data_IF_335878704955
#
_entry.id   IF_335878704955
#
_cell.length_a   1.000
_cell.length_b   1.000
_cell.length_c   1.000
_cell.angle_alpha   90.00
_cell.angle_beta   90.00
_cell.angle_gamma   90.00
#
_symmetry.space_group_name_H-M   'P 1'
#
loop_
_entity.id
_entity.type
_entity.pdbx_description
1 polymer ?
#
# COMPACT_ATOMS: atom_id res chain seq x y z
N UNK A 1 -8.46 4.28 -12.42
CA UNK A 1 -8.28 2.94 -11.49
C UNK A 1 -9.13 2.43 -9.93
N UNK A 2 -9.12 3.24 -9.08
CA UNK A 2 -10.00 3.57 -7.71
C UNK A 2 -10.63 4.89 -8.22
N UNK A 3 -11.96 4.22 -7.56
CA UNK A 3 -13.11 5.65 -7.31
C UNK A 3 -13.24 5.55 -6.04
N UNK A 4 -13.59 6.95 -5.19
CA UNK A 4 -14.32 6.34 -3.87
C UNK A 4 -15.09 7.31 -3.78
N UNK A 5 -16.66 7.82 -3.17
CA UNK A 5 -17.46 8.53 -3.56
C UNK A 5 -17.96 8.76 -1.61
N UNK A 6 -17.89 9.42 -1.06
CA UNK A 6 -18.48 9.93 0.21
C UNK A 6 -18.17 8.72 0.91
N UNK A 7 -16.82 8.03 0.80
CA UNK A 7 -16.66 7.16 1.59
C UNK A 7 -16.79 7.27 3.02
N UNK A 8 -17.69 6.46 4.02
CA UNK A 8 -17.59 7.04 5.44
C UNK A 8 -17.18 5.20 6.24
N UNK A 9 -16.76 5.26 7.02
CA UNK A 9 -16.43 4.37 7.74
C UNK A 9 -16.69 4.66 9.39
N UNK A 10 -17.24 4.32 10.01
CA UNK A 10 -17.76 4.00 11.28
C UNK A 10 -17.12 2.72 12.55
N UNK A 11 -16.40 2.73 13.33
CA UNK A 11 -16.50 1.71 14.47
C UNK A 11 -16.94 2.03 15.62
N UNK A 12 -18.67 1.37 15.98
CA UNK A 12 -18.81 1.58 17.43
C UNK A 12 -19.47 2.82 17.32
N UNK A 13 -19.36 3.87 18.03
CA UNK A 13 -19.66 5.15 18.05
C UNK A 13 -18.51 6.37 17.33
N UNK A 14 -17.49 5.53 17.21
CA UNK A 14 -16.28 6.33 16.56
C UNK A 14 -16.55 6.70 14.96
N UNK A 15 -16.74 7.87 14.33
CA UNK A 15 -16.31 8.47 13.25
C UNK A 15 -15.16 8.02 12.71
N UNK A 16 -14.17 7.51 11.96
CA UNK A 16 -13.19 7.23 11.76
C UNK A 16 -12.98 7.96 10.18
N UNK A 17 -13.94 7.76 9.32
CA UNK A 17 -13.77 8.44 8.31
C UNK A 17 -15.27 9.06 7.82
N UNK A 18 -15.16 10.03 7.04
CA UNK A 18 -16.42 11.50 7.60
C UNK A 18 -16.66 11.70 5.93
N UNK A 19 -16.23 11.11 4.83
CA UNK A 19 -16.83 11.60 3.61
C UNK A 19 -15.64 11.89 2.72
N UNK A 20 -14.65 10.87 2.55
CA UNK A 20 -13.53 10.87 2.11
C UNK A 20 -13.85 10.33 0.24
N UNK A 21 -14.14 11.43 -0.83
CA UNK A 21 -13.85 10.90 -2.24
C UNK A 21 -12.70 11.86 -2.97
N UNK A 22 -12.35 10.66 -3.63
CA UNK A 22 -11.27 10.98 -4.31
C UNK A 22 -11.18 9.71 -5.77
N UNK A 23 -10.56 10.19 -6.98
CA UNK A 23 -10.08 9.00 -7.86
C UNK A 23 -8.62 9.58 -8.31
N UNK A 24 -8.27 7.49 -8.05
CA UNK A 24 -6.58 7.75 -8.80
C UNK A 24 -6.75 6.99 -9.78
N UNK A 25 -6.09 7.45 -10.83
CA UNK A 25 -5.65 6.87 -12.11
C UNK A 25 -5.32 5.94 -12.11
N UNK A 26 -4.89 5.00 -13.39
CA UNK A 26 -3.71 4.29 -14.20
C UNK A 26 -2.47 4.57 -13.75
N UNK A 27 -1.60 3.76 -13.45
CA UNK A 27 0.16 4.17 -13.29
C UNK A 27 0.25 5.52 -12.47
N UNK A 28 -0.68 6.07 -11.43
CA UNK A 28 -0.41 7.08 -10.75
C UNK A 28 0.10 6.71 -9.07
N UNK A 29 1.20 7.30 -8.68
CA UNK A 29 1.68 7.30 -7.52
C UNK A 29 0.85 8.21 -6.44
N UNK A 30 0.06 7.84 -5.50
CA UNK A 30 -0.75 8.59 -4.42
C UNK A 30 0.04 8.74 -3.22
N UNK A 31 0.31 9.48 -2.82
CA UNK A 31 0.88 9.14 -1.34
C UNK A 31 -0.33 9.96 -0.56
N UNK A 32 -1.00 9.57 0.93
CA UNK A 32 -1.32 9.49 1.45
C UNK A 32 -0.61 9.74 2.95
N UNK A 33 -0.53 11.07 3.18
CA UNK A 33 0.21 11.62 4.48
C UNK A 33 -1.19 12.34 5.46
N UNK A 34 -0.72 12.58 6.87
CA UNK A 34 -1.10 13.38 7.88
C UNK A 34 -1.24 12.71 9.32
N UNK A 35 -1.43 13.21 10.28
CA UNK A 35 -1.33 12.53 11.41
C UNK A 35 -1.39 11.21 12.09
N UNK A 36 -1.09 10.57 13.81
CA UNK A 36 -1.45 9.30 13.63
C UNK A 36 -2.93 9.62 13.58
N UNK A 37 -3.60 8.51 13.61
CA UNK A 37 -5.18 8.31 14.26
C UNK A 37 -5.95 9.12 13.21
N UNK A 38 -5.87 9.44 11.69
CA UNK A 38 -6.40 10.75 11.30
C UNK A 38 -7.43 9.74 10.31
N UNK A 39 -6.76 8.53 10.12
CA UNK A 39 -7.74 7.25 9.36
C UNK A 39 -7.41 6.87 8.34
N UNK A 40 -5.95 7.39 7.98
CA UNK A 40 -5.81 6.98 6.32
C UNK A 40 -5.07 5.14 6.41
N UNK A 41 -4.64 4.54 7.24
CA UNK A 41 -4.57 2.51 7.36
C UNK A 41 -6.09 2.43 7.33
N UNK A 42 -7.01 2.72 7.74
CA UNK A 42 -8.85 3.00 7.23
C UNK A 42 -8.69 2.78 6.25
N UNK A 43 -8.83 4.41 5.11
CA UNK A 43 -8.69 4.24 3.93
C UNK A 43 -8.25 3.55 3.02
N UNK A 44 -7.35 3.21 3.54
CA UNK A 44 -6.67 1.98 2.56
C UNK A 44 -7.01 0.44 3.13
N UNK A 45 -7.86 -0.01 3.57
CA UNK A 45 -8.14 -1.01 4.01
C UNK A 45 -10.04 -1.22 3.45
N UNK A 46 -10.39 0.16 3.91
CA UNK A 46 -11.38 0.12 3.10
C UNK A 46 -11.24 -0.40 1.63
N UNK A 47 -10.34 0.43 0.58
CA UNK A 47 -10.07 0.27 -0.57
C UNK A 47 -9.47 -1.11 -0.94
N UNK A 48 -9.32 -1.95 -0.27
CA UNK A 48 -8.95 -3.60 -0.41
C UNK A 48 -10.28 -4.65 0.33
N UNK A 49 -11.15 -3.57 0.84
CA UNK A 49 -12.27 -4.69 1.68
C UNK A 49 -12.12 -5.24 2.56
N UNK A 50 -10.46 -5.23 2.96
CA UNK A 50 -10.87 -5.51 4.57
C UNK A 50 -11.41 -4.75 5.83
N UNK A 51 -11.74 -3.92 5.25
CA UNK A 51 -12.83 -3.16 6.22
C UNK A 51 -14.26 -2.76 5.49
N UNK A 52 -15.11 -3.32 6.13
CA UNK A 52 -16.34 -2.92 5.25
C UNK A 52 -16.97 -1.39 5.52
N UNK A 53 -17.72 -0.95 4.17
CA UNK A 53 -18.07 0.38 4.56
C UNK A 53 -19.03 0.77 5.19
N UNK A 54 -19.08 1.62 6.31
CA UNK A 54 -20.25 2.03 6.78
C UNK A 54 -20.75 3.70 5.74
N UNK A 55 -20.46 3.61 5.17
CA UNK A 55 -21.43 4.77 3.32
C UNK A 55 -20.51 4.89 2.64
N UNK A 56 -21.18 5.13 1.54
CA UNK A 56 -20.73 5.16 0.35
C UNK A 56 -20.37 4.42 -0.17
N UNK A 57 -19.90 4.92 -1.53
CA UNK A 57 -19.30 4.13 -2.56
C UNK A 57 -18.18 4.10 -2.99
N UNK A 58 -17.13 2.83 -3.19
CA UNK A 58 -16.01 2.22 -3.96
C UNK A 58 -15.86 1.24 -5.08
N UNK A 59 -14.99 1.70 -5.74
CA UNK A 59 -14.88 0.85 -6.73
C UNK A 59 -13.13 1.14 -6.99
N UNK A 60 -12.71 -0.36 -7.26
CA UNK A 60 -11.56 -0.77 -7.07
C UNK A 60 -11.61 -1.40 -8.22
N UNK A 61 -10.91 -1.35 -9.72
CA UNK A 61 -10.78 -1.81 -10.61
C UNK A 61 -11.79 -2.25 -11.18
N UNK A 62 -12.58 -1.35 -11.73
CA UNK A 62 -14.05 -1.85 -11.90
C UNK A 62 -15.27 -3.03 -11.04
N UNK A 63 -14.87 -3.19 -9.70
CA UNK A 63 -14.99 -3.73 -8.87
C UNK A 63 -16.16 -2.98 -8.21
N UNK A 64 -17.59 -2.69 -7.82
CA UNK A 64 -17.93 -2.46 -6.75
C UNK A 64 -18.04 -3.38 -5.48
N UNK A 65 -17.09 -2.42 -4.55
CA UNK A 65 -16.57 -3.32 -3.06
C UNK A 65 -17.56 -3.27 -2.21
N UNK A 66 -18.47 -1.88 -1.94
CA UNK A 66 -19.71 -1.96 -1.24
C UNK A 66 -20.93 -2.81 -1.95
N UNK A 67 -20.61 -3.69 -2.88
CA UNK A 67 -22.16 -4.41 -3.49
C UNK A 67 -21.91 -5.89 -2.86
N UNK A 68 -22.73 -6.23 -2.06
CA UNK A 68 -22.58 -7.95 -1.42
C UNK A 68 -22.57 -8.93 -3.45
N UNK A 69 -22.61 -7.98 -4.05
CA UNK A 69 -22.68 -9.29 -5.06
C UNK A 69 -21.27 -9.51 -6.02
N UNK A 70 -20.53 -8.42 -5.34
CA UNK A 70 -19.26 -8.62 -5.85
C UNK A 70 -18.17 -9.70 -5.19
N UNK A 71 -17.43 -10.08 -6.44
CA UNK A 71 -16.06 -11.56 -5.92
C UNK A 71 -15.00 -10.68 -5.65
N UNK A 72 -15.38 -10.60 -4.26
CA UNK A 72 -13.96 -9.68 -3.31
C UNK A 72 -12.83 -10.32 -3.55
N UNK A 73 -12.88 -11.59 -3.81
CA UNK A 73 -11.56 -12.36 -3.75
C UNK A 73 -10.88 -12.35 -5.34
N UNK A 74 -11.86 -12.26 -6.36
CA UNK A 74 -11.48 -12.11 -7.57
C UNK A 74 -10.48 -10.50 -7.96
N UNK A 75 -11.38 -9.46 -6.76
CA UNK A 75 -11.11 -8.42 -6.61
C UNK A 75 -9.72 -8.17 -6.46
N UNK A 76 -9.46 -8.62 -5.17
CA UNK A 76 -7.93 -8.85 -4.13
C UNK A 76 -6.79 -9.43 -5.15
N UNK A 77 -6.96 -10.06 -6.21
CA UNK A 77 -6.10 -10.75 -7.16
C UNK A 77 -5.54 -9.93 -7.98
N UNK A 78 -5.87 -8.55 -8.00
CA UNK A 78 -5.66 -7.70 -9.01
C UNK A 78 -4.97 -6.41 -7.79
N UNK A 79 -5.57 -6.51 -6.62
CA UNK A 79 -4.91 -5.82 -5.97
C UNK A 79 -3.57 -5.95 -4.68
N UNK A 80 -2.39 -5.91 -4.44
CA UNK A 80 -1.26 -6.09 -3.57
C UNK A 80 -1.77 -5.21 -2.45
N UNK A 81 -1.33 -5.76 -1.21
CA UNK A 81 -1.12 -4.87 -0.27
C UNK A 81 -0.02 -5.08 0.67
N UNK A 82 0.83 -4.68 0.98
CA UNK A 82 2.13 -4.33 1.67
C UNK A 82 1.73 -3.69 3.46
N UNK A 83 1.64 -4.33 4.83
CA UNK A 83 1.22 -3.71 5.47
C UNK A 83 2.95 -3.59 6.80
N UNK A 84 2.69 -2.64 7.46
CA UNK A 84 3.23 -2.48 8.33
C UNK A 84 4.18 -3.23 9.16
N UNK A 85 3.45 -3.93 9.37
CA UNK A 85 3.91 -5.58 9.91
C UNK A 85 4.21 -6.67 8.89
N UNK A 86 5.16 -7.25 8.60
CA UNK A 86 5.56 -8.07 7.23
C UNK A 86 4.86 -8.83 6.89
N UNK A 87 3.82 -9.52 7.94
CA UNK A 87 3.05 -10.75 8.31
C UNK A 87 2.87 -12.09 6.82
N UNK A 88 4.91 -12.17 7.35
CA UNK A 88 5.22 -13.51 6.26
C UNK A 88 5.11 -14.77 7.70
N UNK A 89 4.83 -15.80 6.72
CA UNK A 89 4.64 -16.95 7.28
C UNK A 89 5.83 -17.37 8.13
N UNK A 90 6.06 -17.78 9.40
CA UNK A 90 7.14 -17.85 10.46
C UNK A 90 7.69 -19.26 9.66
N UNK A 91 6.61 -20.22 9.65
CA UNK A 91 7.23 -21.35 9.33
C UNK A 91 7.21 -22.23 7.53
N UNK A 92 7.27 -21.46 6.94
CA UNK A 92 7.82 -21.21 5.23
C UNK A 92 9.11 -20.18 5.28
N UNK A 93 9.28 -21.04 4.20
CA UNK A 93 10.76 -20.19 3.50
C UNK A 93 10.45 -18.84 2.94
N UNK A 94 11.30 -18.32 2.26
CA UNK A 94 11.13 -17.30 1.35
C UNK A 94 10.37 -17.37 0.40
N UNK A 95 11.12 -18.05 -0.40
CA UNK A 95 10.38 -19.10 -1.53
C UNK A 95 8.89 -19.36 -1.30
N UNK A 96 8.40 -19.86 -0.17
CA UNK A 96 7.28 -20.85 0.10
C UNK A 96 6.07 -19.22 0.20
N UNK A 97 6.62 -18.82 0.83
CA UNK A 97 5.52 -17.22 1.49
C UNK A 97 5.45 -16.32 -0.05
N UNK A 98 6.13 -16.87 -1.22
CA UNK A 98 5.87 -15.65 -2.26
C UNK A 98 5.23 -16.74 -3.36
N UNK A 99 5.06 -18.04 -3.49
CA UNK A 99 4.48 -18.93 -4.59
C UNK A 99 3.32 -19.69 -4.06
N UNK A 100 3.02 -19.07 -2.59
CA UNK A 100 1.39 -20.16 -2.15
C UNK A 100 0.74 -19.52 -2.85
N UNK A 101 -0.12 -18.20 -2.93
CA UNK A 101 -0.50 -17.43 -3.19
C UNK A 101 -0.64 -17.66 -4.94
N UNK A 102 0.61 -17.36 -5.80
CA UNK A 102 0.22 -17.95 -7.23
C UNK A 102 0.06 -19.34 -7.66
N UNK A 103 0.54 -20.10 -6.57
CA UNK A 103 -0.07 -21.91 -6.93
C UNK A 103 -1.10 -22.15 -6.53
N UNK A 104 -1.94 -21.31 -5.85
CA UNK A 104 -3.55 -21.59 -4.65
C UNK A 104 -4.49 -21.03 -5.73
N UNK A 105 -4.13 -19.81 -5.59
CA UNK A 105 -5.29 -19.14 -6.53
C UNK A 105 -5.13 -18.81 -8.14
N UNK A 106 -3.94 -18.50 -8.36
CA UNK A 106 -3.84 -18.48 -10.00
C UNK A 106 -3.25 -19.45 -10.39
N UNK A 107 -3.78 -20.86 -9.75
CA UNK A 107 -3.16 -22.42 -10.37
C UNK A 107 -1.80 -22.76 -11.32
N UNK A 108 -1.06 -21.63 -10.84
CA UNK A 108 0.39 -21.91 -11.17
C UNK A 108 1.28 -23.07 -11.33
N UNK A 109 1.61 -23.62 -11.90
CA UNK A 109 2.72 -24.78 -11.87
C UNK A 109 3.83 -24.28 -11.14
N UNK A 110 4.27 -25.56 -10.09
CA UNK A 110 5.41 -25.25 -8.90
C UNK A 110 6.92 -24.45 -9.39
N UNK A 111 6.86 -25.21 -10.88
CA UNK A 111 8.29 -24.51 -11.67
C UNK A 111 8.03 -23.10 -11.70
N UNK A 112 6.61 -22.63 -12.33
CA UNK A 112 6.86 -21.15 -12.84
C UNK A 112 6.21 -20.24 -11.81
N UNK A 113 5.84 -20.80 -10.86
CA UNK A 113 5.83 -20.02 -9.71
C UNK A 113 7.28 -19.83 -9.28
N UNK A 114 8.32 -20.75 -8.89
CA UNK A 114 9.58 -20.92 -8.59
C UNK A 114 10.21 -19.91 -9.42
N UNK A 115 9.98 -19.76 -10.98
CA UNK A 115 10.78 -19.05 -12.02
C UNK A 115 10.24 -17.47 -11.78
N UNK A 116 8.94 -17.56 -11.37
CA UNK A 116 8.56 -15.85 -10.84
C UNK A 116 8.93 -15.50 -9.70
N UNK A 117 8.85 -16.49 -8.89
CA UNK A 117 9.84 -16.05 -7.43
C UNK A 117 11.44 -15.24 -7.70
N UNK A 118 11.96 -16.31 -8.11
CA UNK A 118 13.44 -15.89 -8.66
C UNK A 118 13.54 -14.65 -9.12
N UNK A 119 12.91 -14.29 -9.93
CA UNK A 119 12.83 -13.11 -10.46
C UNK A 119 12.13 -11.97 -9.69
N UNK A 120 11.00 -12.11 -9.10
CA UNK A 120 11.05 -10.68 -8.07
C UNK A 120 12.31 -10.85 -6.88
N UNK A 121 12.35 -11.85 -5.93
CA UNK A 121 13.70 -11.93 -5.53
C UNK A 121 15.02 -11.31 -6.14
N UNK A 122 15.49 -11.60 -7.65
CA UNK A 122 16.41 -10.44 -7.75
C UNK A 122 15.97 -8.97 -7.60
N UNK A 123 14.66 -8.89 -7.97
CA UNK A 123 14.47 -7.79 -8.28
C UNK A 123 14.65 -6.86 -6.73
N UNK A 124 13.71 -7.25 -5.21
CA UNK A 124 14.23 -7.09 -4.41
C UNK A 124 15.68 -7.22 -3.59
N UNK A 125 16.63 -7.48 -4.68
CA UNK A 125 18.09 -7.96 -4.13
C UNK A 125 18.13 -9.01 -2.80
N UNK A 126 17.46 -10.30 -2.72
CA UNK A 126 17.46 -11.43 -1.81
C UNK A 126 17.13 -12.35 -2.38
N UNK A 127 17.84 -12.87 -3.78
CA UNK A 127 18.20 -14.25 -4.22
C UNK A 127 18.68 -14.98 -3.19
N UNK A 128 19.40 -14.62 -2.91
CA UNK A 128 20.45 -15.21 -1.75
C UNK A 128 19.69 -15.72 -0.75
N UNK A 129 18.72 -15.54 -0.34
CA UNK A 129 17.58 -16.10 0.76
C UNK A 129 16.49 -16.24 0.59
N UNK A 130 16.22 -17.18 -0.74
CA UNK A 130 15.16 -17.99 -0.69
C UNK A 130 14.97 -19.00 -0.01
N UNK A 131 15.96 -19.67 0.06
CA UNK A 131 15.54 -20.93 1.05
C UNK A 131 15.72 -20.18 2.80
N UNK A 132 16.08 -19.07 3.02
CA UNK A 132 15.92 -18.36 3.99
C UNK A 132 14.17 -18.65 5.07
N UNK A 133 14.07 -18.60 5.83
CA UNK A 133 13.08 -18.18 7.11
C UNK A 133 13.02 -16.72 7.67
N UNK A 134 11.78 -16.21 8.00
CA UNK A 134 11.93 -14.98 7.86
C UNK A 134 12.67 -14.63 9.51
N UNK A 135 12.42 -15.71 10.46
CA UNK A 135 13.04 -15.40 11.53
C UNK A 135 14.54 -14.81 11.50
N UNK A 136 15.53 -15.96 10.16
CA UNK A 136 16.97 -14.89 9.92
C UNK A 136 16.53 -13.75 9.27
N UNK A 137 15.89 -13.17 8.52
CA UNK A 137 16.02 -12.22 7.86
C UNK A 137 15.64 -10.96 9.29
N UNK A 138 16.44 -9.68 8.71
CA UNK A 138 16.29 -8.44 8.94
C UNK A 138 14.69 -8.02 8.80
N UNK A 139 14.85 -6.84 9.16
CA UNK A 139 13.23 -6.06 9.39
C UNK A 139 12.76 -5.66 7.95
N UNK A 140 14.11 -4.82 7.01
CA UNK A 140 14.09 -4.85 6.06
C UNK A 140 13.59 -5.92 5.21
N UNK A 141 14.67 -6.31 4.83
CA UNK A 141 14.62 -8.16 4.05
C UNK A 141 13.29 -8.36 4.21
N UNK A 142 12.73 -8.67 5.70
CA UNK A 142 11.33 -9.37 5.25
C UNK A 142 10.45 -8.32 5.10
N UNK A 143 10.22 -6.65 4.51
CA UNK A 143 9.57 -6.42 4.63
C UNK A 143 9.50 -5.72 2.86
N UNK A 144 11.13 -6.19 2.41
CA UNK A 144 11.55 -6.22 0.79
C UNK A 144 11.00 -8.12 0.14
N UNK A 145 10.71 -8.68 1.14
CA UNK A 145 9.67 -10.07 0.42
C UNK A 145 8.53 -10.54 0.78
N UNK A 146 8.29 -9.31 1.96
CA UNK A 146 6.62 -9.09 1.49
C UNK A 146 5.83 -8.38 0.34
N UNK A 147 6.51 -7.36 -0.42
CA UNK A 147 6.92 -7.00 -1.22
C UNK A 147 6.97 -7.40 -2.57
N UNK A 148 7.76 -8.47 -2.23
CA UNK A 148 7.95 -9.55 -3.59
C UNK A 148 6.60 -10.81 -3.65
N UNK A 149 6.16 -10.96 -2.50
CA UNK A 149 4.88 -11.95 -2.53
C UNK A 149 3.83 -10.81 -2.82
N UNK A 150 3.59 -10.19 -2.43
CA UNK A 150 2.45 -8.69 -3.30
C UNK A 150 2.32 -8.98 -4.59
N UNK A 151 3.96 -8.70 -4.94
CA UNK A 151 3.84 -8.52 -6.82
C UNK A 151 4.08 -9.87 -7.73
N UNK A 152 3.99 -10.98 -6.64
CA UNK A 152 3.66 -12.61 -7.18
C UNK A 152 2.90 -12.48 -7.34
N UNK A 153 1.66 -12.05 -7.30
CA UNK A 153 0.10 -12.05 -7.91
C UNK A 153 -0.08 -11.20 -9.28
N UNK A 154 1.01 -10.77 -9.81
CA UNK A 154 0.88 -9.33 -10.96
C UNK A 154 -0.35 -8.31 -10.72
N UNK A 155 -0.47 -7.75 -9.60
CA UNK A 155 -1.51 -6.90 -9.36
C UNK A 155 -1.74 -5.89 -10.29
N UNK A 156 -2.79 -4.79 -10.27
CA UNK A 156 -2.52 -3.74 -11.01
C UNK A 156 -2.59 -2.77 -10.46
N UNK A 157 -2.52 -2.89 -9.23
CA UNK A 157 -2.27 -1.82 -7.73
C UNK A 157 -1.75 -2.10 -6.25
N UNK A 158 -0.84 -1.35 -6.31
CA UNK A 158 -0.09 -1.62 -4.71
C UNK A 158 -0.51 -0.70 -3.74
N UNK A 159 -1.20 -1.31 -2.74
CA UNK A 159 -1.47 -0.55 -1.64
C UNK A 159 -0.17 -0.92 -0.30
N UNK A 160 0.42 0.10 -0.05
CA UNK A 160 1.19 0.45 1.13
C UNK A 160 0.62 0.89 2.51
N UNK A 161 0.50 0.46 3.21
CA UNK A 161 0.20 0.83 4.77
C UNK A 161 1.40 0.86 5.51
N UNK A 162 1.77 1.75 5.56
CA UNK A 162 2.87 2.95 6.58
C UNK A 162 4.38 1.13 6.44
N UNK A 163 4.90 1.28 5.19
CA UNK A 163 5.73 0.20 4.94
C UNK A 163 6.89 0.35 5.58
N UNK A 164 7.26 1.31 5.91
CA UNK A 164 8.80 1.75 6.84
C UNK A 164 8.71 1.49 8.34
N UNK A 165 7.48 1.88 8.97
CA UNK A 165 7.47 2.57 10.35
C UNK A 165 7.60 1.57 11.33
N UNK A 166 8.06 0.03 11.09
CA UNK A 166 8.83 -1.15 11.60
C UNK A 166 9.64 -1.09 12.02
N UNK A 167 10.64 -0.64 10.78
CA UNK A 167 11.87 -0.31 10.76
C UNK A 167 12.72 0.37 11.11
N UNK A 168 14.63 -0.51 11.52
CA UNK A 168 15.36 0.95 12.08
C UNK A 168 15.55 1.64 10.77
N UNK A 169 16.36 3.23 11.53
CA UNK A 169 16.23 4.21 10.05
C UNK A 169 17.00 3.61 9.02
N UNK A 170 18.31 3.02 9.10
CA UNK A 170 19.12 2.42 8.89
C UNK A 170 19.01 1.49 7.42
N UNK A 171 17.61 0.96 7.79
CA UNK A 171 16.90 -0.24 6.40
C UNK A 171 15.74 0.07 5.71
N UNK A 172 15.49 1.51 6.08
CA UNK A 172 14.19 2.19 5.20
C UNK A 172 15.09 2.36 4.25
N UNK A 173 15.98 3.21 3.66
CA UNK A 173 16.20 3.26 2.34
C UNK A 173 16.28 2.21 1.37
N UNK A 174 16.58 0.50 1.94
CA UNK A 174 16.39 -0.20 0.61
C UNK A 174 14.81 -0.80 0.68
N UNK A 175 14.16 -0.53 1.28
CA UNK A 175 12.33 -0.17 1.02
C UNK A 175 12.49 0.38 -0.01
N UNK A 176 12.46 1.64 0.56
CA UNK A 176 11.74 2.75 -0.23
C UNK A 176 12.58 2.76 -2.03
N UNK A 177 13.99 2.28 -2.11
CA UNK A 177 14.46 1.94 -3.37
C UNK A 177 13.63 0.65 -4.14
N UNK A 178 13.46 -0.04 -3.41
CA UNK A 178 12.06 -0.78 -4.40
C UNK A 178 11.09 -0.14 -4.63
N UNK A 179 10.69 0.69 -3.82
CA UNK A 179 9.20 1.18 -4.09
C UNK A 179 9.41 2.20 -4.83
N UNK A 180 10.17 3.03 -5.40
CA UNK A 180 10.66 4.03 -6.39
C UNK A 180 11.18 2.90 -7.44
N UNK A 181 11.56 2.12 -7.63
CA UNK A 181 11.74 1.26 -8.94
C UNK A 181 10.35 1.23 -9.43
N UNK A 182 9.27 -0.11 -8.67
CA UNK A 182 7.93 0.21 -8.91
C UNK A 182 7.46 1.29 -9.52
N UNK A 183 7.36 2.44 -8.73
CA UNK A 183 7.11 3.65 -9.58
C UNK A 183 7.40 3.86 -11.19
N UNK A 184 8.54 4.33 -10.86
CA UNK A 184 9.50 4.42 -12.53
C UNK A 184 8.57 3.23 -13.49
N UNK A 185 8.79 2.16 -12.71
CA UNK A 185 7.93 1.18 -13.99
C UNK A 185 6.44 1.20 -14.46
N UNK A 186 5.89 2.45 -13.92
CA UNK A 186 4.17 2.66 -13.89
C UNK A 186 3.30 1.74 -13.15
N UNK A 187 4.00 1.27 -11.69
CA UNK A 187 2.88 0.35 -11.26
C UNK A 187 1.76 1.89 -10.56
N UNK A 188 0.33 1.17 -10.48
CA UNK A 188 -0.10 2.20 -9.42
C UNK A 188 -0.36 1.69 -8.31
N UNK A 189 -0.13 2.96 -7.48
CA UNK A 189 0.57 3.05 -6.32
C UNK A 189 -0.57 3.62 -5.08
N UNK A 190 -0.94 3.43 -4.12
CA UNK A 190 -1.32 4.03 -2.93
C UNK A 190 -0.27 4.12 -1.56
N UNK A 191 0.25 4.69 -0.98
CA UNK A 191 1.16 4.89 -0.15
C UNK A 191 0.87 5.62 0.55
N UNK A 192 0.72 5.19 1.75
CA UNK A 192 0.20 5.62 3.25
C UNK A 192 2.21 5.80 4.11
N UNK A 193 2.40 6.86 4.28
CA UNK A 193 3.74 7.07 4.73
C UNK A 193 4.06 8.08 5.86
N UNK A 194 5.12 7.88 6.07
CA UNK A 194 6.13 9.00 7.29
C UNK A 194 6.80 10.07 6.68
N UNK A 195 7.42 9.00 5.67
CA UNK A 195 8.53 9.54 4.79
C UNK A 195 8.49 10.85 3.73
N UNK A 196 8.39 11.59 4.01
CA UNK A 196 8.16 12.76 3.46
C UNK A 196 9.18 13.24 2.01
N UNK A 197 10.24 12.93 2.11
CA UNK A 197 11.38 12.67 1.16
C UNK A 197 10.73 11.82 -0.20
N UNK A 198 9.97 10.64 1.05
CA UNK A 198 9.75 9.91 -0.81
C UNK A 198 8.64 10.21 -1.32
N UNK A 199 7.56 10.53 -0.80
CA UNK A 199 6.42 11.48 -1.30
C UNK A 199 6.55 12.49 -2.11
N UNK A 200 7.77 13.18 -1.63
CA UNK A 200 8.05 14.60 -2.47
C UNK A 200 8.78 13.94 -3.59
N UNK A 201 9.45 13.19 -4.00
CA UNK A 201 10.32 12.38 -4.98
C UNK A 201 9.46 11.91 -5.96
N UNK A 202 8.69 10.82 -5.37
CA UNK A 202 8.07 9.82 -6.12
C UNK A 202 6.32 9.92 -6.67
N UNK A 203 5.70 10.71 -5.30
CA UNK A 203 4.48 10.93 -6.18
C UNK A 203 3.89 11.56 -6.92
N UNK A 204 3.11 11.75 -7.47
CA UNK A 204 2.05 12.53 -9.00
C UNK A 204 1.57 13.60 -7.95
N UNK A 205 0.34 13.10 -6.96
CA UNK A 205 -0.43 13.29 -6.19
C UNK A 205 -0.01 12.78 -4.16
N UNK A 206 -0.32 13.91 -3.60
CA UNK A 206 -0.73 13.87 -1.85
C UNK A 206 -1.90 14.31 -1.89
N UNK A 207 -2.29 13.20 -0.78
CA UNK A 207 -3.73 13.57 -0.26
C UNK A 207 -3.26 13.57 1.17
N UNK A 208 -3.71 14.83 1.73
CA UNK A 208 -3.31 15.47 3.29
C UNK A 208 -4.91 14.95 4.03
N UNK A 209 -4.51 13.59 4.69
CA UNK A 209 -6.07 13.30 5.38
C UNK A 209 -5.53 13.87 7.28
N UNK A 210 -6.59 14.41 7.76
CA UNK A 210 -6.71 14.86 8.94
C UNK A 210 -8.54 14.52 9.21
N UNK A 211 -8.50 14.08 10.98
CA UNK A 211 -9.71 13.96 11.08
C UNK A 211 -10.77 13.31 10.23
N UNK A 212 -10.41 12.34 9.33
CA UNK A 212 -11.57 11.63 9.08
C UNK A 212 -11.75 11.38 7.37
N UNK A 213 -10.96 13.17 7.12
CA UNK A 213 -11.66 13.74 5.87
C UNK A 213 -9.99 14.06 4.95
N UNK A 214 -10.14 14.54 3.72
CA UNK A 214 -9.03 14.80 2.88
C UNK A 214 -9.18 16.61 2.98
N UNK A 215 -8.12 17.08 3.70
CA UNK A 215 -8.44 18.22 3.99
C UNK A 215 -7.86 19.51 2.83
N UNK A 216 -6.59 18.29 1.92
CA UNK A 216 -5.97 19.10 1.03
C UNK A 216 -5.19 17.97 0.15
N UNK A 217 -5.45 18.22 -1.26
CA UNK A 217 -4.92 17.47 -2.04
C UNK A 217 -4.34 18.49 -3.21
N UNK A 218 -3.16 17.71 -3.67
CA UNK A 218 -2.25 18.20 -4.96
C UNK A 218 -1.32 17.74 -4.96
N UNK A 219 -0.59 18.52 -6.52
CA UNK A 219 1.12 17.66 -6.14
C UNK A 219 2.06 17.98 -5.36
N UNK A 220 3.04 17.08 -5.39
CA UNK A 220 3.99 17.17 -4.00
C UNK A 220 4.37 18.62 -3.81
N UNK A 221 4.54 19.44 -4.51
CA UNK A 221 5.36 20.76 -4.54
C UNK A 221 4.15 21.99 -4.28
N UNK A 222 2.43 21.62 -4.44
CA UNK A 222 1.87 22.31 -3.67
C UNK A 222 1.68 22.07 -2.39
N UNK A 223 1.86 20.71 -2.10
CA UNK A 223 1.73 20.31 -0.44
C UNK A 223 2.65 20.67 0.54
N UNK A 224 3.85 20.31 -0.40
CA UNK A 224 5.47 20.51 0.75
C UNK A 224 5.56 21.93 0.14
N UNK A 225 5.60 23.04 -0.15
CA UNK A 225 6.30 23.96 -0.54
C UNK A 225 4.91 25.14 -0.59
N UNK A 226 4.11 24.97 -0.97
CA UNK A 226 2.87 26.33 -1.14
C UNK A 226 1.81 25.57 -0.40
N UNK A 227 1.60 25.27 0.68
CA UNK A 227 0.28 24.21 1.07
C UNK A 227 -0.78 25.58 1.56
N UNK A 228 -2.55 25.20 0.86
CA UNK A 228 -3.02 26.69 1.22
C UNK A 228 -4.26 26.09 2.42
N UNK A 229 -4.42 25.40 2.53
CA UNK A 229 -4.66 24.78 3.84
C UNK A 229 -3.72 24.80 5.58
N UNK A 230 -4.51 26.03 6.33
CA UNK A 230 -3.91 26.10 7.54
C UNK A 230 -3.61 24.78 8.83
N UNK A 231 -4.23 23.83 8.39
CA UNK A 231 -4.04 22.80 8.70
C UNK A 231 -3.02 21.89 8.65
N UNK A 232 -2.82 21.71 6.71
CA UNK A 232 -1.71 21.23 6.54
C UNK A 232 -0.06 21.53 6.39
N UNK A 233 -0.49 22.89 6.96
CA UNK A 233 0.52 23.92 7.22
C UNK A 233 1.24 23.80 8.76
N UNK A 234 0.20 23.75 9.46
CA UNK A 234 0.39 23.48 10.81
C UNK A 234 0.74 21.67 10.88
N UNK A 235 0.67 20.97 10.51
CA UNK A 235 0.65 19.16 10.14
C UNK A 235 2.62 19.30 9.86
N UNK A 236 3.06 20.26 8.58
CA UNK A 236 3.84 20.02 7.90
C UNK A 236 5.01 20.81 8.47
N UNK A 237 4.93 21.95 9.61
CA UNK A 237 5.88 22.52 10.39
C UNK A 237 6.57 21.72 11.55
N UNK A 238 5.96 20.34 11.89
CA UNK A 238 6.17 19.91 12.76
C UNK A 238 6.92 18.50 12.31
N UNK A 239 6.63 18.42 11.07
CA UNK A 239 7.25 17.07 10.74
C UNK A 239 8.78 16.94 9.66
N UNK A 240 8.48 18.30 9.02
CA UNK A 240 9.89 19.04 7.74
C UNK A 240 10.49 20.03 8.90
#
# INVERSE_FOLDING_TARGET
MIRVHNLQKQFGESHVLRGISCEIAANEVVCVIGPSGSGKSTFLRCINALETLSGGEVLVNGFAIHSQKTDLNKMRESVGMVFQRFNLFPHMTVLENIIMAPMGVKKLSRADANLRAEALLRKVGLLDKIDAYPSSLSGGQQQRVAIARALAMEPKIMLFDEPTSALDPELVGEVLAVMKSLAHEGMTMVVVTHEMGFAREVADRVLFIDQGIIQEEGTPQQIFSNPTNPRTQAFLSKVL
#
